data_IF_208369827534
#
_entry.id   IF_208369827534
#
_cell.length_a   1.000
_cell.length_b   1.000
_cell.length_c   1.000
_cell.angle_alpha   90.00
_cell.angle_beta   90.00
_cell.angle_gamma   90.00
#
_symmetry.space_group_name_H-M   'P 1'
#
loop_
_entity.id
_entity.type
_entity.pdbx_description
1 polymer ?
#
# COMPACT_ATOMS: atom_id res chain seq x y z
N UNK A 1 -8.16 25.06 9.61
CA UNK A 1 -8.50 23.42 7.85
C UNK A 1 -7.85 23.83 6.90
N UNK A 2 -8.40 25.10 6.38
CA UNK A 2 -8.24 25.24 4.92
C UNK A 2 -6.42 25.24 4.17
N UNK A 3 -5.84 26.08 4.95
CA UNK A 3 -4.43 25.86 5.35
C UNK A 3 -4.05 24.90 4.99
N UNK A 4 -4.46 23.91 5.89
CA UNK A 4 -3.68 22.20 5.87
C UNK A 4 -4.11 21.65 4.34
N UNK A 5 -5.89 21.90 3.80
CA UNK A 5 -6.15 21.64 2.53
C UNK A 5 -5.38 21.71 1.57
N UNK A 6 -4.86 23.16 1.16
CA UNK A 6 -3.94 23.62 0.36
C UNK A 6 -2.34 23.12 0.36
N UNK A 7 -2.07 23.28 2.16
CA UNK A 7 -0.73 22.36 1.47
C UNK A 7 -0.73 20.54 1.51
N UNK A 8 -1.56 19.91 1.55
CA UNK A 8 -1.62 18.75 1.28
C UNK A 8 -1.89 18.08 0.02
N UNK A 9 -3.16 19.41 -1.15
CA UNK A 9 -3.30 18.74 -1.92
C UNK A 9 -2.40 18.46 -2.63
N UNK A 10 -1.35 19.61 -2.70
CA UNK A 10 -0.12 19.63 -3.75
C UNK A 10 0.31 18.21 -3.56
N UNK A 11 0.87 17.76 -2.28
CA UNK A 11 1.70 16.50 -2.31
C UNK A 11 0.36 15.68 -2.85
N UNK A 12 -0.92 14.85 -2.61
CA UNK A 12 -1.33 14.13 -2.87
C UNK A 12 -1.69 13.96 -4.34
N UNK A 13 -1.42 15.00 -5.37
CA UNK A 13 -1.40 15.32 -6.59
C UNK A 13 -0.24 14.84 -7.45
N UNK A 14 0.58 14.95 -6.64
CA UNK A 14 1.79 14.44 -6.95
C UNK A 14 2.23 13.11 -6.74
N UNK A 15 1.84 12.26 -5.66
CA UNK A 15 1.59 10.65 -5.40
C UNK A 15 0.63 10.43 -6.25
N UNK A 16 -0.23 10.70 -6.67
CA UNK A 16 -1.45 10.31 -7.35
C UNK A 16 -1.09 10.18 -8.87
N UNK A 17 -0.28 11.25 -9.08
CA UNK A 17 0.37 11.16 -10.69
C UNK A 17 1.35 10.13 -10.77
N UNK A 18 2.21 9.81 -9.70
CA UNK A 18 3.32 8.71 -9.73
C UNK A 18 2.43 7.60 -9.68
N UNK A 19 1.78 7.29 -8.79
CA UNK A 19 0.71 5.95 -8.48
C UNK A 19 0.01 5.57 -9.96
N UNK A 20 -0.51 6.60 -10.20
CA UNK A 20 -1.36 6.17 -11.80
C UNK A 20 -0.47 5.79 -12.98
N UNK A 21 0.62 6.33 -13.00
CA UNK A 21 1.76 6.24 -14.29
C UNK A 21 2.55 4.76 -13.51
N UNK A 22 2.67 4.40 -12.42
CA UNK A 22 3.18 2.61 -12.26
C UNK A 22 2.17 1.82 -12.35
N UNK A 23 0.54 2.05 -12.09
CA UNK A 23 -0.68 1.31 -12.46
C UNK A 23 -1.06 1.09 -14.04
N UNK A 24 -0.52 2.06 -14.69
CA UNK A 24 -0.35 2.16 -16.34
C UNK A 24 0.61 1.28 -16.63
N UNK A 25 1.62 1.51 -16.24
CA UNK A 25 2.51 0.58 -16.80
C UNK A 25 2.35 -1.19 -16.20
N UNK A 26 2.00 -1.11 -15.16
CA UNK A 26 1.06 -2.48 -14.42
C UNK A 26 0.19 -2.54 -15.47
N UNK A 27 -0.35 -1.98 -15.83
CA UNK A 27 -1.87 -2.50 -17.28
C UNK A 27 -1.42 -2.89 -18.38
N UNK A 28 -0.13 -2.14 -18.98
CA UNK A 28 0.73 -2.42 -19.96
C UNK A 28 1.46 -3.84 -20.37
N UNK A 29 1.79 -3.68 -18.80
CA UNK A 29 2.71 -5.07 -18.51
C UNK A 29 1.40 -6.37 -18.84
N UNK A 30 0.47 -6.51 -17.84
CA UNK A 30 -0.72 -7.19 -18.15
C UNK A 30 -0.96 -7.77 -19.94
N UNK A 31 -1.63 -6.45 -20.13
CA UNK A 31 -1.89 -6.08 -21.50
C UNK A 31 -1.11 -6.96 -22.69
N UNK A 32 0.25 -7.23 -22.64
CA UNK A 32 1.37 -7.40 -23.29
C UNK A 32 1.56 -8.81 -23.45
N UNK A 33 1.56 -9.37 -21.42
CA UNK A 33 1.90 -10.62 -21.28
C UNK A 33 0.71 -11.63 -21.62
N UNK A 34 -0.42 -10.91 -21.78
CA UNK A 34 -1.75 -11.95 -21.74
C UNK A 34 -2.92 -10.64 -22.56
N UNK A 35 -2.82 -10.93 -23.72
CA UNK A 35 -3.65 -9.38 -24.44
C UNK A 35 -4.91 -10.42 -24.17
N UNK A 36 -5.38 -11.47 -24.05
CA UNK A 36 -6.50 -12.37 -23.95
C UNK A 36 -7.55 -11.91 -22.56
N UNK A 37 -6.30 -11.07 -22.00
CA UNK A 37 -6.79 -10.35 -20.25
C UNK A 37 -7.94 -9.14 -20.57
N UNK A 38 -7.91 -8.45 -21.67
CA UNK A 38 -8.12 -7.63 -22.49
C UNK A 38 -9.02 -7.19 -23.20
N UNK A 39 -8.99 -8.51 -24.09
CA UNK A 39 -9.67 -8.48 -25.02
C UNK A 39 -11.09 -9.28 -25.35
N UNK A 40 -12.63 -8.97 -25.25
CA UNK A 40 -13.31 -9.47 -24.43
C UNK A 40 -13.80 -10.93 -25.88
N UNK A 41 -12.76 -11.60 -26.32
CA UNK A 41 -13.20 -12.61 -27.14
C UNK A 41 -12.65 -13.32 -26.70
N UNK A 42 -13.05 -14.55 -27.10
CA UNK A 42 -12.52 -16.11 -26.91
C UNK A 42 -11.55 -16.36 -28.03
N UNK A 43 -10.15 -16.54 -27.36
CA UNK A 43 -9.14 -16.89 -28.66
C UNK A 43 -9.33 -18.14 -28.84
N UNK A 44 -9.28 -19.14 -29.92
CA UNK A 44 -9.11 -19.91 -30.43
C UNK A 44 -8.05 -20.59 -30.19
N UNK A 45 -7.99 -21.46 -29.36
CA UNK A 45 -6.26 -22.36 -29.03
C UNK A 45 -5.49 -21.81 -28.38
N UNK A 46 -5.33 -22.11 -27.17
CA UNK A 46 -3.92 -21.46 -26.36
C UNK A 46 -4.10 -21.11 -25.10
N UNK A 47 -4.55 -21.94 -23.88
CA UNK A 47 -4.47 -22.39 -22.22
C UNK A 47 -2.61 -21.64 -21.89
N UNK A 48 -2.79 -20.77 -21.78
CA UNK A 48 -2.01 -20.05 -21.28
C UNK A 48 -2.65 -19.60 -19.81
N UNK A 49 -2.17 -20.00 -18.19
CA UNK A 49 -3.13 -19.76 -16.88
C UNK A 49 -2.76 -18.35 -16.78
N UNK A 50 -3.33 -17.91 -15.76
CA UNK A 50 -3.04 -16.13 -15.30
C UNK A 50 -1.66 -17.07 -14.25
N UNK A 51 -1.16 -18.19 -14.03
CA UNK A 51 0.05 -18.82 -13.39
C UNK A 51 1.19 -17.32 -13.35
N UNK A 52 2.05 -16.84 -14.53
CA UNK A 52 3.02 -16.57 -14.96
C UNK A 52 3.19 -14.90 -14.53
N UNK A 53 1.51 -14.31 -15.15
CA UNK A 53 0.94 -13.31 -14.49
C UNK A 53 1.18 -12.83 -12.73
N UNK A 54 0.16 -13.78 -12.54
CA UNK A 54 0.29 -13.95 -11.02
C UNK A 54 1.47 -13.95 -9.67
N UNK A 55 2.01 -15.06 -10.20
CA UNK A 55 3.85 -15.37 -9.88
C UNK A 55 5.05 -13.77 -10.36
N UNK A 56 4.81 -13.24 -11.40
CA UNK A 56 5.50 -12.10 -11.37
C UNK A 56 4.92 -10.71 -10.81
N UNK A 57 3.67 -10.82 -10.42
CA UNK A 57 3.17 -9.65 -9.03
C UNK A 57 3.02 -10.02 -8.06
N UNK A 58 3.16 -11.33 -7.78
CA UNK A 58 3.64 -11.69 -6.22
C UNK A 58 5.10 -11.76 -5.86
N UNK A 59 5.98 -12.17 -6.84
CA UNK A 59 7.44 -11.78 -7.26
C UNK A 59 7.78 -10.22 -6.47
N UNK A 60 7.00 -9.15 -7.22
CA UNK A 60 7.02 -7.90 -7.52
C UNK A 60 6.63 -7.73 -6.34
N UNK A 61 5.35 -7.65 -5.55
CA UNK A 61 5.40 -7.24 -3.89
C UNK A 61 6.21 -8.20 -3.04
N UNK A 62 6.72 -8.84 -3.08
CA UNK A 62 7.81 -9.36 -2.10
C UNK A 62 9.15 -8.55 -2.29
N UNK A 63 9.34 -8.49 -3.44
CA UNK A 63 10.84 -7.44 -3.33
C UNK A 63 9.85 -5.82 -3.34
N UNK A 64 9.00 -5.52 -3.41
CA UNK A 64 8.85 -4.00 -3.01
C UNK A 64 8.33 -4.10 -1.47
N UNK A 65 7.77 -5.09 -1.03
CA UNK A 65 7.41 -4.99 0.42
C UNK A 65 8.93 -5.76 1.40
N UNK A 66 10.20 -6.10 0.98
CA UNK A 66 10.83 -6.85 1.79
C UNK A 66 11.90 -5.82 1.65
N UNK A 67 11.90 -5.43 0.27
CA UNK A 67 13.65 -4.46 -0.07
C UNK A 67 13.20 -3.42 -0.22
N UNK A 68 11.92 -3.25 -0.72
CA UNK A 68 11.94 -1.89 -1.05
C UNK A 68 11.55 -1.04 -0.03
N UNK A 69 11.17 -1.33 0.95
CA UNK A 69 10.93 -0.63 2.18
C UNK A 69 11.87 -0.01 2.88
N UNK A 70 12.92 -0.85 2.72
CA UNK A 70 14.31 0.33 3.13
C UNK A 70 14.71 1.15 2.34
N UNK A 71 13.88 1.42 1.98
CA UNK A 71 13.79 2.97 0.99
C UNK A 71 13.27 3.83 1.47
N UNK A 72 11.87 3.53 2.31
CA UNK A 72 11.46 4.63 2.87
C UNK A 72 12.00 5.59 3.18
N UNK A 73 11.36 6.72 3.03
CA UNK A 73 12.02 8.19 3.93
C UNK A 73 12.09 8.11 5.36
N UNK A 74 13.14 8.41 5.83
CA UNK A 74 13.23 8.98 7.28
C UNK A 74 12.88 10.39 7.50
N UNK A 75 12.36 11.48 6.26
CA UNK A 75 11.85 12.91 6.51
C UNK A 75 10.50 12.29 6.97
N UNK A 76 9.57 13.74 7.29
CA UNK A 76 8.48 13.51 7.85
C UNK A 76 7.32 13.64 6.57
N UNK A 77 6.42 12.67 6.88
CA UNK A 77 5.06 12.60 5.48
C UNK A 77 4.92 14.04 5.72
N UNK A 78 3.80 14.08 4.47
CA UNK A 78 2.91 14.85 4.03
C UNK A 78 2.22 15.46 5.53
N UNK A 79 1.72 14.73 6.05
CA UNK A 79 1.17 14.72 7.47
C UNK A 79 1.45 15.59 8.07
N UNK A 80 2.57 14.97 8.16
CA UNK A 80 3.48 15.92 9.55
C UNK A 80 4.38 16.92 9.09
N UNK A 81 4.51 16.92 8.00
CA UNK A 81 4.94 18.64 7.03
C UNK A 81 3.61 19.34 7.07
N UNK A 82 2.23 18.96 6.80
CA UNK A 82 2.05 20.01 6.66
C UNK A 82 0.60 20.09 7.72
N UNK A 83 1.00 19.68 8.93
CA UNK A 83 0.66 19.74 10.62
C UNK A 83 2.03 20.73 10.76
N UNK A 84 2.91 20.46 10.50
CA UNK A 84 3.91 21.40 10.96
C UNK A 84 4.01 22.69 10.35
N UNK A 85 3.64 22.58 8.91
CA UNK A 85 3.51 24.11 8.58
C UNK A 85 2.04 25.07 9.23
N UNK A 86 0.90 24.05 10.14
CA UNK A 86 -0.05 24.88 10.12
C UNK A 86 -0.30 25.35 11.63
N UNK A 87 0.66 24.53 12.18
CA UNK A 87 0.97 24.69 13.84
C UNK A 87 2.30 25.24 14.37
N UNK A 88 3.52 25.34 13.53
CA UNK A 88 4.31 25.54 14.06
C UNK A 88 5.35 24.70 14.11
N UNK A 89 4.58 23.48 15.21
CA UNK A 89 5.08 22.48 15.83
C UNK A 89 5.34 20.89 14.78
N UNK A 90 6.69 20.29 15.01
CA UNK A 90 6.43 18.76 14.42
C UNK A 90 5.48 17.95 14.65
N UNK A 91 5.04 17.95 16.18
CA UNK A 91 3.96 17.23 16.62
C UNK A 91 2.52 17.81 17.26
N UNK A 92 1.76 17.14 17.36
CA UNK A 92 0.86 17.71 17.59
C UNK A 92 0.50 17.40 19.50
N UNK A 93 0.43 18.07 20.08
CA UNK A 93 0.40 17.37 21.73
C UNK A 93 -0.72 16.67 21.72
N UNK A 94 -0.51 15.56 22.12
CA UNK A 94 -1.53 14.45 22.44
C UNK A 94 -2.52 15.05 23.90
N UNK A 95 -4.07 15.16 24.03
CA UNK A 95 -4.53 15.33 25.00
C UNK A 95 -4.76 14.30 25.80
N UNK A 96 -4.03 14.38 27.02
CA UNK A 96 -3.75 13.68 27.92
C UNK A 96 -4.78 12.93 28.84
N UNK A 97 -6.48 13.29 28.77
CA UNK A 97 -7.52 12.88 29.24
C UNK A 97 -8.49 13.32 28.10
N UNK A 98 -9.20 11.67 28.15
CA UNK A 98 -10.36 11.10 27.46
C UNK A 98 -10.49 10.44 26.42
N UNK A 99 -10.66 10.63 24.98
CA UNK A 99 -11.09 9.53 24.21
C UNK A 99 -9.98 8.89 23.67
N UNK A 100 -8.82 9.88 23.11
CA UNK A 100 -7.69 9.84 22.29
C UNK A 100 -6.74 8.95 22.80
N UNK A 101 -6.75 9.34 24.64
CA UNK A 101 -6.08 8.06 25.70
C UNK A 101 -6.55 6.71 25.54
N UNK A 102 -7.89 6.56 25.53
CA UNK A 102 -7.82 5.26 25.24
C UNK A 102 -8.00 4.71 24.27
N UNK A 103 -7.92 5.56 23.29
CA UNK A 103 -7.58 4.71 21.86
C UNK A 103 -6.14 4.45 21.64
N UNK A 104 -5.59 5.20 22.32
CA UNK A 104 -3.79 5.23 22.14
C UNK A 104 -3.42 3.75 23.20
N UNK A 105 -4.14 3.69 24.42
CA UNK A 105 -3.70 2.33 24.86
C UNK A 105 -4.43 0.94 23.88
N UNK A 106 -5.65 1.16 23.44
CA UNK A 106 -5.97 0.28 22.92
C UNK A 106 -5.27 -0.09 21.16
N UNK A 107 -4.67 1.11 20.46
CA UNK A 107 -3.15 1.54 19.66
C UNK A 107 -2.34 -0.02 19.88
N UNK A 108 -1.84 1.10 21.37
CA UNK A 108 -0.77 -0.12 21.51
C UNK A 108 -0.89 -1.38 22.42
N UNK A 109 -1.87 -1.52 22.74
CA UNK A 109 -2.22 -3.57 22.87
C UNK A 109 -2.22 -3.86 21.98
N UNK A 110 -3.26 -3.44 20.93
CA UNK A 110 -3.14 -4.22 19.51
C UNK A 110 -2.63 -4.03 18.60
N UNK A 111 -1.45 -3.40 18.72
CA UNK A 111 -0.14 -2.73 17.59
C UNK A 111 1.21 -3.98 17.77
N UNK A 112 0.44 -5.21 16.89
CA UNK A 112 1.75 -5.90 16.97
C UNK A 112 3.06 -6.03 16.76
N UNK A 113 3.35 -4.48 15.85
CA UNK A 113 4.26 -3.82 15.03
C UNK A 113 4.43 -2.46 15.45
N UNK A 114 4.38 -1.88 16.21
CA UNK A 114 4.57 -0.56 16.60
C UNK A 114 5.96 -0.37 15.82
N UNK A 115 5.63 1.18 14.80
CA UNK A 115 6.24 1.77 13.96
C UNK A 115 7.37 0.97 13.22
N UNK A 116 6.74 -0.05 12.82
CA UNK A 116 7.06 -0.97 11.96
C UNK A 116 8.02 -2.57 12.70
N UNK A 117 8.34 -2.06 13.53
CA UNK A 117 9.65 -2.79 14.34
C UNK A 117 8.51 -3.71 15.58
N UNK A 118 9.40 -4.63 15.98
CA UNK A 118 9.06 -5.51 17.08
C UNK A 118 8.62 -5.23 18.43
N UNK A 119 7.76 -5.31 19.25
CA UNK A 119 7.17 -5.00 20.26
C UNK A 119 8.67 -5.08 21.59
N UNK A 120 9.62 -6.36 20.97
CA UNK A 120 10.40 -6.50 21.96
C UNK A 120 12.09 -6.26 21.36
N UNK A 121 12.53 -5.21 20.14
CA UNK A 121 13.28 -4.64 19.62
C UNK A 121 13.67 -3.50 21.00
N UNK A 122 14.61 -3.65 21.60
CA UNK A 122 14.98 -2.48 22.76
C UNK A 122 14.97 -1.45 21.51
N UNK A 123 14.71 0.09 21.39
CA UNK A 123 14.39 1.13 20.47
C UNK A 123 16.00 1.31 20.15
N UNK A 124 16.01 1.13 19.07
CA UNK A 124 17.15 0.97 17.99
C UNK A 124 17.82 2.09 18.35
N UNK A 125 19.11 2.16 19.53
CA UNK A 125 19.61 3.50 19.07
C UNK A 125 19.68 3.88 18.39
N UNK A 126 18.71 5.80 18.08
CA UNK A 126 18.63 6.12 16.78
C UNK A 126 19.54 6.17 16.28
N UNK A 127 19.02 5.22 14.70
CA UNK A 127 20.14 4.87 13.79
C UNK A 127 20.12 6.52 12.85
N UNK A 128 21.07 7.45 13.05
CA UNK A 128 20.72 8.64 12.76
C UNK A 128 20.50 8.90 10.83
N UNK A 129 18.83 9.01 10.62
CA UNK A 129 18.78 9.00 9.92
C UNK A 129 19.13 8.26 8.78
N UNK A 130 20.08 6.96 8.96
CA UNK A 130 20.85 6.14 8.29
C UNK A 130 19.83 5.74 6.68
N UNK A 131 19.92 5.86 5.17
CA UNK A 131 19.35 5.98 4.39
C UNK A 131 19.99 5.01 3.56
N UNK A 132 19.98 3.90 3.29
CA UNK A 132 18.71 2.93 3.49
C UNK A 132 18.37 2.27 4.95
N UNK A 133 17.73 2.14 5.69
CA UNK A 133 16.64 1.74 6.99
C UNK A 133 16.74 0.55 6.96
N UNK A 134 18.36 -0.18 6.91
CA UNK A 134 17.96 -1.91 7.08
C UNK A 134 17.09 -2.29 8.36
N UNK A 135 16.03 -2.64 8.41
CA UNK A 135 15.58 -3.32 9.58
C UNK A 135 14.60 -4.97 9.08
N UNK A 136 14.68 -5.73 10.33
CA UNK A 136 14.05 -6.93 9.86
C UNK A 136 12.47 -6.36 10.50
N UNK A 137 12.36 -5.19 10.63
CA UNK A 137 11.07 -5.32 11.37
C UNK A 137 10.38 -4.75 10.07
N UNK A 138 11.26 -3.77 9.23
CA UNK A 138 10.94 -2.58 7.88
C UNK A 138 10.06 -3.47 6.71
N UNK A 139 11.12 -5.19 7.05
CA UNK A 139 10.89 -5.88 5.92
C UNK A 139 9.98 -6.71 6.10
N UNK A 140 10.01 -7.43 7.57
CA UNK A 140 8.10 -8.37 7.83
C UNK A 140 6.79 -7.23 7.54
N UNK A 141 6.95 -6.31 8.12
CA UNK A 141 5.59 -5.30 8.43
C UNK A 141 5.03 -4.91 6.75
N UNK A 142 6.15 -4.80 5.54
CA UNK A 142 6.45 -4.51 3.91
C UNK A 142 5.87 -6.05 3.62
N UNK A 143 6.53 -7.03 3.83
CA UNK A 143 6.16 -8.56 3.21
C UNK A 143 4.53 -8.88 3.92
N UNK A 144 4.30 -8.39 4.69
CA UNK A 144 2.74 -8.78 5.59
C UNK A 144 1.44 -7.62 4.49
N UNK A 145 2.34 -6.26 4.78
CA UNK A 145 1.32 -5.64 4.05
C UNK A 145 1.38 -5.50 2.19
N UNK A 146 2.43 -6.23 1.81
CA UNK A 146 2.38 -6.73 0.27
C UNK A 146 1.18 -7.91 0.11
N UNK A 147 1.25 -9.00 0.90
CA UNK A 147 0.85 -9.84 1.03
C UNK A 147 -0.55 -9.39 1.00
N UNK A 148 -1.22 -8.93 2.07
CA UNK A 148 -2.96 -8.27 2.18
C UNK A 148 -3.43 -7.66 1.23
N UNK A 149 -2.39 -6.67 0.25
CA UNK A 149 -2.13 -6.01 -0.85
C UNK A 149 -2.63 -6.31 -1.46
N UNK A 150 -2.07 -7.32 -1.98
CA UNK A 150 -2.17 -8.11 -3.66
C UNK A 150 -3.50 -9.29 -2.74
N UNK A 151 -3.53 -9.62 -2.23
CA UNK A 151 -4.80 -10.58 -1.52
C UNK A 151 -6.37 -9.48 -1.59
N UNK A 152 -6.04 -8.52 -1.43
CA UNK A 152 -7.15 -7.41 -1.78
C UNK A 152 -7.65 -7.28 -2.89
N UNK A 153 -6.18 -7.49 -3.57
CA UNK A 153 -6.68 -7.26 -5.43
C UNK A 153 -7.41 -7.88 -5.44
N UNK A 154 -6.80 -9.24 -5.37
CA UNK A 154 -7.30 -10.73 -6.12
C UNK A 154 -8.50 -10.75 -5.58
N UNK A 155 -8.73 -10.48 -4.11
CA UNK A 155 -10.58 -10.54 -3.80
C UNK A 155 -11.25 -9.53 -4.95
N UNK A 156 -10.93 -8.52 -5.08
CA UNK A 156 -11.53 -7.72 -5.98
C UNK A 156 -11.87 -7.85 -7.39
N UNK A 157 -10.72 -8.05 -7.71
CA UNK A 157 -10.87 -9.45 -9.12
C UNK A 157 -12.19 -10.36 -9.24
N UNK A 158 -11.90 -11.34 -8.00
CA UNK A 158 -12.56 -12.28 -8.40
C UNK A 158 -14.27 -11.68 -8.04
N UNK A 159 -14.75 -10.74 -6.92
CA UNK A 159 -16.18 -10.70 -7.15
C UNK A 159 -16.73 -9.84 -8.28
N UNK A 160 -15.49 -9.07 -8.85
CA UNK A 160 -15.94 -8.25 -10.52
C UNK A 160 -16.08 -9.54 -11.68
N UNK A 161 -15.37 -10.32 -11.44
CA UNK A 161 -15.38 -11.75 -12.57
C UNK A 161 -16.92 -12.11 -12.21
N UNK A 162 -17.20 -12.21 -10.30
CA UNK A 162 -18.48 -13.19 -10.48
C UNK A 162 -20.13 -12.76 -10.41
N UNK A 163 -19.63 -10.67 -10.34
CA UNK A 163 -20.42 -9.69 -10.73
C UNK A 163 -20.78 -10.32 -13.01
N UNK A 164 -19.63 -10.11 -13.41
CA UNK A 164 -20.03 -10.00 -14.87
C UNK A 164 -20.74 -11.80 -15.37
N UNK A 165 -20.17 -12.60 -14.29
CA UNK A 165 -20.43 -13.64 -14.87
C UNK A 165 -22.37 -14.25 -14.72
N UNK A 166 -22.61 -13.13 -14.06
CA UNK A 166 -24.09 -13.63 -13.13
C UNK A 166 -24.72 -12.20 -13.99
N UNK A 167 -24.39 -11.78 -14.62
CA UNK A 167 -25.19 -10.45 -15.24
C UNK A 167 -25.15 -10.93 -17.01
N UNK A 168 -24.02 -11.97 -17.24
CA UNK A 168 -24.06 -12.52 -18.63
C UNK A 168 -25.09 -13.65 -18.28
N UNK A 169 -25.10 -14.56 -17.50
CA UNK A 169 -26.57 -15.58 -17.24
C UNK A 169 -28.34 -15.28 -16.90
N UNK A 170 -28.23 -13.54 -16.39
CA UNK A 170 -28.98 -12.75 -16.83
C UNK A 170 -29.59 -12.52 -18.18
N UNK A 171 -29.15 -12.18 -18.59
CA UNK A 171 -29.24 -11.67 -19.89
C UNK A 171 -29.46 -13.07 -21.30
N UNK A 172 -29.10 -13.79 -20.75
CA UNK A 172 -29.77 -15.65 -21.53
C UNK A 172 -30.93 -16.11 -21.05
N UNK A 173 -31.35 -16.15 -20.18
CA UNK A 173 -32.70 -15.93 -19.58
C UNK A 173 -33.62 -15.17 -20.03
#
# INVERSE_FOLDING_TARGET
FGTFVVMMVPIHLAIGLVEGLATAVVVDFVARARPEVLQASPAPNGASGLRPVLIGLGVAALLLGGVASWFASTHPDGLEWSIARVTGQDELAAPEVGLHERLAVLQESTAFLPDYGFKTEAPAADDDGAWPSVSTGTSVSGLVGGVMALGLALLAGFLLRLYALRDAAVKES
#
